data_IF_651221935322
#
_entry.id   IF_651221935322
#
_cell.length_a   1.000
_cell.length_b   1.000
_cell.length_c   1.000
_cell.angle_alpha   90.00
_cell.angle_beta   90.00
_cell.angle_gamma   90.00
#
_symmetry.space_group_name_H-M   'P 1'
#
loop_
_entity.id
_entity.type
_entity.pdbx_description
1 polymer ?
#
# COMPACT_ATOMS: atom_id res chain seq x y z
N UNK A 1 11.52 7.25 -31.06
CA UNK A 1 10.11 7.86 -30.34
C UNK A 1 9.44 6.36 -31.08
N UNK A 2 8.36 5.52 -30.64
CA UNK A 2 7.31 4.94 -30.12
C UNK A 2 6.91 5.57 -28.59
N UNK A 3 5.93 6.37 -28.29
CA UNK A 3 5.62 6.23 -26.55
C UNK A 3 4.17 5.04 -26.89
N UNK A 4 5.20 4.30 -26.19
CA UNK A 4 4.06 3.34 -25.13
C UNK A 4 3.03 4.48 -24.02
N UNK A 5 1.85 4.13 -24.51
CA UNK A 5 0.43 4.72 -24.01
C UNK A 5 0.63 4.50 -22.55
N UNK A 6 0.68 5.82 -22.07
CA UNK A 6 0.87 5.79 -20.74
C UNK A 6 -0.17 5.74 -19.26
N UNK A 7 -0.49 4.55 -18.97
CA UNK A 7 -1.43 4.91 -18.01
C UNK A 7 -1.48 5.92 -17.02
N UNK A 8 -2.06 6.97 -17.35
CA UNK A 8 -2.23 8.00 -16.14
C UNK A 8 -3.00 7.67 -15.51
N UNK A 9 -3.02 7.15 -14.27
CA UNK A 9 -4.67 7.05 -13.37
C UNK A 9 -4.05 7.75 -11.66
N UNK A 10 -4.16 8.42 -11.94
CA UNK A 10 -4.02 9.64 -10.91
C UNK A 10 -4.90 10.75 -10.51
N UNK A 11 -5.84 12.04 -9.64
CA UNK A 11 -6.63 12.71 -9.48
C UNK A 11 -5.61 14.02 -9.34
N UNK A 12 -5.83 15.00 -10.80
CA UNK A 12 -5.26 16.42 -10.49
C UNK A 12 -6.42 17.39 -10.42
N UNK A 13 -5.99 18.12 -9.45
CA UNK A 13 -6.76 19.44 -9.21
C UNK A 13 -5.33 20.55 -8.51
N UNK A 14 -5.67 21.85 -9.46
CA UNK A 14 -6.90 22.72 -9.71
C UNK A 14 -6.02 23.88 -10.95
N UNK A 15 -6.38 23.93 -12.44
CA UNK A 15 -6.95 24.96 -12.55
C UNK A 15 -7.67 25.02 -13.96
N UNK A 16 -8.78 25.57 -14.12
CA UNK A 16 -9.54 25.75 -14.88
C UNK A 16 -9.34 25.32 -16.53
N UNK A 17 -10.62 24.00 -16.64
CA UNK A 17 -11.44 24.35 -18.01
C UNK A 17 -10.67 23.44 -19.00
N UNK A 18 -10.69 22.40 -19.06
CA UNK A 18 -10.45 21.90 -20.48
C UNK A 18 -10.67 19.95 -19.60
N UNK A 19 -11.14 19.28 -20.49
CA UNK A 19 -11.30 17.55 -20.20
C UNK A 19 -11.88 17.36 -19.11
N UNK A 20 -13.15 16.09 -19.26
CA UNK A 20 -13.65 15.75 -17.66
C UNK A 20 -12.91 14.26 -17.82
N UNK A 21 -11.98 13.89 -17.11
CA UNK A 21 -11.40 13.18 -16.30
C UNK A 21 -11.68 12.95 -15.18
N UNK A 22 -11.99 11.90 -14.90
CA UNK A 22 -12.46 11.27 -13.56
C UNK A 22 -11.19 10.54 -13.39
N UNK A 23 -10.32 10.46 -12.31
CA UNK A 23 -9.29 9.35 -12.02
C UNK A 23 -9.49 8.34 -10.50
N UNK A 24 -9.67 7.14 -11.00
CA UNK A 24 -9.54 6.12 -10.03
C UNK A 24 -8.24 6.10 -9.27
N UNK A 25 -7.36 5.67 -8.46
CA UNK A 25 -6.17 5.35 -7.97
C UNK A 25 -6.45 3.68 -8.71
N UNK A 26 -4.99 3.06 -9.14
CA UNK A 26 -5.14 1.84 -8.52
C UNK A 26 -5.30 1.23 -7.41
N UNK A 27 -5.28 1.71 -6.46
CA UNK A 27 -5.86 1.35 -4.98
C UNK A 27 -6.96 1.45 -4.48
N UNK A 28 -7.85 2.68 -4.85
CA UNK A 28 -9.51 2.57 -5.59
C UNK A 28 -10.14 1.77 -6.01
N UNK A 29 -9.39 1.02 -7.31
CA UNK A 29 -10.12 0.27 -8.13
C UNK A 29 -9.75 -1.12 -7.69
N UNK A 30 -8.64 -1.49 -7.02
CA UNK A 30 -8.49 -2.98 -6.14
C UNK A 30 -9.17 -3.08 -5.10
N UNK A 31 -9.24 -2.00 -4.20
CA UNK A 31 -10.25 -1.88 -2.99
C UNK A 31 -11.45 -2.44 -3.33
N UNK A 32 -12.48 -1.39 -4.37
CA UNK A 32 -13.59 -2.13 -4.59
C UNK A 32 -13.85 -3.05 -5.59
N UNK A 33 -12.76 -2.96 -6.50
CA UNK A 33 -13.08 -4.09 -7.46
C UNK A 33 -12.40 -5.51 -6.86
N UNK A 34 -11.85 -5.96 -5.60
CA UNK A 34 -10.66 -6.92 -5.59
C UNK A 34 -11.15 -6.81 -3.63
N UNK A 35 -10.44 -6.18 -3.10
CA UNK A 35 -10.51 -6.35 -1.23
C UNK A 35 -11.64 -6.16 -0.83
N UNK A 36 -12.51 -5.34 -1.06
CA UNK A 36 -13.84 -5.02 -0.29
C UNK A 36 -14.66 -6.69 -0.36
N UNK A 37 -14.55 -6.65 -1.53
CA UNK A 37 -15.95 -7.65 -2.01
C UNK A 37 -15.85 -9.04 -1.35
N UNK A 38 -13.97 -9.43 -1.38
CA UNK A 38 -13.61 -10.85 -0.65
C UNK A 38 -13.44 -10.61 0.49
N UNK A 39 -13.03 -9.58 1.33
CA UNK A 39 -13.18 -9.30 2.63
C UNK A 39 -14.61 -9.49 2.87
N UNK A 40 -16.02 -9.48 2.05
CA UNK A 40 -16.94 -9.33 2.75
C UNK A 40 -17.24 -10.47 2.59
N UNK A 41 -17.07 -11.69 1.72
CA UNK A 41 -17.33 -13.19 1.27
C UNK A 41 -16.03 -13.72 2.53
N UNK A 42 -14.94 -13.80 2.61
CA UNK A 42 -14.49 -14.14 3.45
C UNK A 42 -15.27 -13.79 5.07
N UNK A 43 -15.47 -13.21 5.33
CA UNK A 43 -16.63 -13.36 6.87
C UNK A 43 -17.80 -13.50 6.40
N UNK A 44 -18.44 -13.83 5.46
CA UNK A 44 -19.68 -14.84 5.30
C UNK A 44 -19.47 -16.17 5.71
N UNK A 45 -17.99 -17.10 5.04
CA UNK A 45 -17.48 -17.82 5.50
C UNK A 45 -16.58 -18.81 6.83
N UNK A 46 -16.65 -17.74 7.17
CA UNK A 46 -15.66 -17.89 9.36
C UNK A 46 -16.74 -18.27 10.18
N UNK A 47 -17.91 -17.39 10.26
CA UNK A 47 -18.85 -17.66 11.29
C UNK A 47 -18.59 -16.97 12.60
N UNK A 48 -17.52 -15.78 13.10
CA UNK A 48 -16.47 -16.05 14.09
C UNK A 48 -16.60 -14.15 14.19
N UNK A 49 -17.00 -13.23 14.85
CA UNK A 49 -16.67 -12.26 15.65
C UNK A 49 -16.32 -11.28 14.60
N UNK A 50 -17.29 -10.64 13.70
CA UNK A 50 -17.25 -9.50 12.50
C UNK A 50 -16.76 -8.30 13.33
N UNK A 51 -14.87 -8.07 12.55
CA UNK A 51 -14.43 -7.18 12.19
C UNK A 51 -14.73 -6.42 11.04
N UNK A 52 -14.97 -5.40 10.62
CA UNK A 52 -15.64 -4.29 9.69
C UNK A 52 -14.28 -3.89 9.02
N UNK A 53 -14.14 -4.22 7.70
CA UNK A 53 -12.78 -4.05 6.89
C UNK A 53 -12.56 -2.06 7.17
N UNK A 54 -13.72 -1.37 7.24
CA UNK A 54 -13.71 0.03 7.03
C UNK A 54 -13.05 0.23 8.72
N UNK A 55 -13.53 -0.48 9.67
CA UNK A 55 -13.04 -0.32 11.01
C UNK A 55 -11.63 -0.69 11.42
N UNK A 56 -10.71 -1.84 10.20
CA UNK A 56 -9.70 -2.14 10.80
C UNK A 56 -8.69 -0.92 9.58
N UNK A 57 -8.96 0.23 9.16
CA UNK A 57 -8.49 1.28 8.44
C UNK A 57 -9.10 3.10 9.17
N UNK A 58 -9.83 2.56 9.85
CA UNK A 58 -10.14 3.74 10.70
C UNK A 58 -9.89 4.08 12.16
N UNK A 59 -10.16 2.95 12.77
CA UNK A 59 -10.17 2.99 14.23
C UNK A 59 -8.55 2.26 14.35
N UNK A 60 -7.52 3.20 15.00
CA UNK A 60 -6.23 2.30 15.50
C UNK A 60 -6.65 0.98 16.19
N UNK A 61 -6.97 0.91 17.00
CA UNK A 61 -7.31 0.18 17.88
C UNK A 61 -7.59 -1.31 17.34
N UNK A 62 -8.16 -1.18 15.97
CA UNK A 62 -8.51 -2.44 14.86
C UNK A 62 -6.82 -2.61 13.78
N UNK A 63 -6.29 -1.75 14.22
CA UNK A 63 -5.23 -1.78 13.43
C UNK A 63 -4.17 -3.02 13.49
N UNK A 64 -4.09 -3.90 12.01
CA UNK A 64 -3.72 -5.13 11.69
C UNK A 64 -2.43 -5.31 12.83
N UNK A 65 -1.93 -6.75 13.24
CA UNK A 65 -0.63 -6.83 14.31
C UNK A 65 -0.58 -7.34 13.59
N UNK A 66 -1.00 -8.41 12.70
CA UNK A 66 0.13 -9.44 12.12
C UNK A 66 0.62 -10.57 13.08
N UNK A 67 1.62 -11.52 12.44
CA UNK A 67 1.87 -12.71 13.88
C UNK A 67 2.73 -11.95 15.11
N UNK A 68 2.85 -12.83 16.05
CA UNK A 68 3.30 -12.61 17.32
C UNK A 68 4.57 -12.17 17.07
N UNK A 69 5.21 -13.51 16.19
CA UNK A 69 6.76 -13.94 15.80
C UNK A 69 6.89 -13.05 14.65
N UNK A 70 7.42 -12.11 14.44
CA UNK A 70 8.04 -11.42 13.33
C UNK A 70 9.33 -11.33 12.66
N UNK A 71 9.73 -11.22 11.13
CA UNK A 71 11.14 -11.50 10.54
C UNK A 71 11.23 -9.75 10.34
N UNK A 72 12.43 -9.61 9.81
CA UNK A 72 12.37 -8.35 10.33
C UNK A 72 11.81 -7.20 8.52
N UNK A 73 12.41 -7.76 7.74
CA UNK A 73 11.59 -6.82 6.64
C UNK A 73 11.69 -7.44 5.05
N UNK A 74 10.72 -7.25 4.57
CA UNK A 74 10.12 -8.25 3.24
C UNK A 74 10.37 -7.07 2.14
N UNK A 75 10.78 -7.89 0.94
CA UNK A 75 10.79 -6.95 -0.53
C UNK A 75 10.12 -8.22 -1.59
N UNK A 76 9.26 -7.43 -1.76
CA UNK A 76 8.57 -8.36 -2.77
C UNK A 76 8.31 -7.58 -4.13
N UNK A 77 9.35 -7.59 -5.12
CA UNK A 77 8.92 -6.66 -6.65
C UNK A 77 9.03 -7.64 -7.44
N UNK A 78 8.90 -7.56 -8.61
CA UNK A 78 8.83 -8.22 -10.10
C UNK A 78 9.59 -7.25 -10.99
N UNK A 79 8.92 -6.25 -10.64
CA UNK A 79 9.72 -4.65 -11.74
C UNK A 79 10.66 -4.39 -10.91
N UNK A 80 11.96 -4.83 -11.56
CA UNK A 80 13.19 -4.37 -10.98
C UNK A 80 13.92 -2.92 -11.64
N UNK A 81 13.46 -1.63 -10.65
CA UNK A 81 14.53 -0.88 -11.06
C UNK A 81 15.27 -0.19 -9.74
N UNK A 82 16.37 0.76 -10.28
CA UNK A 82 17.84 0.63 -9.17
C UNK A 82 17.31 1.41 -8.15
N UNK A 83 16.68 2.24 -7.86
CA UNK A 83 16.49 2.58 -6.51
C UNK A 83 15.49 1.43 -5.66
N UNK A 84 14.67 1.05 -6.15
CA UNK A 84 14.07 0.20 -5.27
C UNK A 84 14.98 -1.48 -4.81
N UNK A 85 15.87 -1.20 -5.77
CA UNK A 85 16.71 -2.32 -5.26
C UNK A 85 18.34 -1.94 -4.11
N UNK A 86 18.54 -0.66 -4.69
CA UNK A 86 19.03 0.04 -3.28
C UNK A 86 18.84 0.38 -2.58
N UNK A 87 17.35 0.79 -2.28
CA UNK A 87 16.71 0.69 -1.25
C UNK A 87 16.95 -0.50 -0.02
N UNK A 88 16.38 -1.94 -0.85
CA UNK A 88 16.89 -3.16 -0.33
C UNK A 88 18.25 -3.66 0.25
N UNK A 89 19.40 -2.84 -0.55
CA UNK A 89 20.80 -3.45 -0.43
C UNK A 89 20.43 -2.76 0.89
N UNK A 90 20.40 -1.32 0.99
CA UNK A 90 20.65 -0.08 2.33
C UNK A 90 20.10 -0.92 3.46
N UNK A 91 18.80 -0.99 3.27
CA UNK A 91 18.15 -1.93 4.74
C UNK A 91 18.78 -3.17 5.09
N UNK A 92 19.14 -4.43 4.03
CA UNK A 92 19.57 -5.14 4.68
C UNK A 92 21.08 -5.05 4.94
N UNK A 93 21.27 -3.89 5.21
CA UNK A 93 22.44 -3.99 6.01
C UNK A 93 22.28 -3.82 8.16
N UNK A 94 21.06 -3.09 8.36
CA UNK A 94 20.44 -3.13 9.28
C UNK A 94 20.13 -4.59 10.03
N UNK A 95 19.91 -5.61 9.15
CA UNK A 95 19.45 -6.83 9.80
C UNK A 95 18.77 -7.38 8.64
N UNK A 96 18.49 -9.09 9.11
CA UNK A 96 18.68 -10.34 8.10
C UNK A 96 16.71 -10.14 7.49
N UNK A 97 17.00 -9.33 6.34
CA UNK A 97 16.05 -8.94 5.04
C UNK A 97 16.06 -10.26 4.44
N UNK A 98 14.52 -10.09 3.79
CA UNK A 98 14.28 -11.30 3.02
C UNK A 98 13.49 -10.66 1.62
N UNK A 99 13.54 -11.72 0.58
CA UNK A 99 12.88 -11.25 -0.79
C UNK A 99 12.18 -12.12 -0.97
N UNK A 100 11.06 -11.63 -2.20
CA UNK A 100 9.86 -12.71 -2.35
C UNK A 100 10.03 -12.55 -3.91
N UNK A 101 11.01 -11.44 -4.51
CA UNK A 101 10.32 -11.28 -6.19
C UNK A 101 11.38 -11.59 -7.13
N UNK A 102 11.09 -11.36 -7.70
CA UNK A 102 12.63 -11.48 -8.90
C UNK A 102 13.65 -10.12 -8.61
N UNK A 103 13.28 -9.58 -7.90
CA UNK A 103 14.09 -8.09 -7.73
C UNK A 103 14.55 -8.99 -6.19
N UNK A 104 16.26 -8.05 -5.80
CA UNK A 104 16.95 -8.49 -4.65
C UNK A 104 18.11 -7.98 -4.41
N UNK A 105 18.64 -6.54 -5.42
CA UNK A 105 19.59 -6.02 -5.13
C UNK A 105 20.87 -6.49 -5.93
N UNK A 106 20.28 -7.59 -7.05
CA UNK A 106 21.49 -7.72 -7.38
C UNK A 106 22.25 -9.17 -6.96
N UNK A 107 22.86 -9.82 -7.57
CA UNK A 107 23.88 -11.02 -7.41
C UNK A 107 24.32 -11.49 -6.32
N UNK A 108 24.83 -10.39 -5.81
CA UNK A 108 26.03 -10.42 -4.99
C UNK A 108 25.43 -11.33 -3.42
N UNK A 109 26.91 -12.13 -3.28
CA UNK A 109 25.82 -13.08 -2.03
C UNK A 109 26.22 -12.08 -0.72
N UNK A 110 25.14 -12.19 0.02
CA UNK A 110 24.99 -11.70 1.49
C UNK A 110 23.94 -12.39 2.08
N UNK A 111 24.77 -12.59 3.78
CA UNK A 111 24.13 -13.69 4.13
C UNK A 111 22.65 -13.08 4.98
N UNK A 112 22.86 -12.07 5.07
CA UNK A 112 21.54 -10.95 5.19
C UNK A 112 20.19 -10.70 4.59
N UNK A 113 20.26 -11.31 3.16
CA UNK A 113 19.33 -11.95 2.53
C UNK A 113 18.73 -12.91 1.78
N UNK A 114 17.62 -13.30 1.98
CA UNK A 114 17.33 -14.56 2.48
C UNK A 114 16.21 -14.69 1.25
N UNK A 115 15.90 -15.86 0.25
CA UNK A 115 14.75 -15.69 -0.55
C UNK A 115 13.81 -16.61 0.29
N UNK A 116 12.53 -15.85 -0.05
CA UNK A 116 11.13 -16.51 0.39
C UNK A 116 10.60 -17.24 -0.28
N UNK A 117 10.28 -18.26 -1.09
CA UNK A 117 9.27 -18.69 -2.00
C UNK A 117 7.97 -18.16 -1.21
N UNK A 118 6.72 -17.69 -2.25
CA UNK A 118 5.67 -17.08 -1.48
C UNK A 118 4.81 -17.14 -2.98
N UNK A 119 3.64 -17.03 -2.79
CA UNK A 119 2.46 -16.74 -3.63
C UNK A 119 2.06 -15.72 -3.77
N UNK A 120 3.35 -14.54 -4.12
CA UNK A 120 2.50 -12.99 -3.63
C UNK A 120 1.86 -12.38 -5.00
N UNK A 121 0.68 -12.07 -5.21
CA UNK A 121 0.41 -11.29 -6.25
C UNK A 121 -0.81 -10.56 -6.13
N UNK A 122 -0.91 -9.91 -7.38
CA UNK A 122 -2.52 -9.16 -7.33
C UNK A 122 -3.81 -9.77 -7.61
N UNK A 123 -3.62 -10.71 -8.05
CA UNK A 123 -4.88 -11.76 -7.88
C UNK A 123 -5.60 -12.38 -6.84
N UNK A 124 -4.13 -12.44 -5.62
CA UNK A 124 -4.24 -13.82 -4.80
C UNK A 124 -3.71 -12.83 -3.16
N UNK A 125 -4.01 -11.56 -3.16
CA UNK A 125 -4.22 -10.20 -1.99
C UNK A 125 -4.43 -10.93 -0.62
N UNK A 126 -5.30 -12.05 -0.38
CA UNK A 126 -5.00 -12.50 1.03
C UNK A 126 -3.90 -13.07 1.14
N UNK A 127 -3.24 -13.79 0.20
CA UNK A 127 -2.25 -14.49 0.56
C UNK A 127 -0.90 -13.69 1.11
N UNK A 128 -1.12 -12.69 -0.03
CA UNK A 128 0.00 -11.38 0.15
C UNK A 128 -0.29 -10.45 1.81
N UNK A 129 -1.52 -10.43 2.05
CA UNK A 129 -1.79 -10.22 3.54
C UNK A 129 -0.90 -10.87 4.59
N UNK A 130 -1.74 -12.40 4.51
CA UNK A 130 -0.99 -13.10 4.93
C UNK A 130 0.50 -13.77 5.37
N UNK A 131 0.95 -13.46 4.06
CA UNK A 131 2.30 -13.30 4.26
C UNK A 131 3.67 -12.32 4.85
N UNK A 132 2.52 -11.05 4.39
CA UNK A 132 3.64 -9.74 5.04
C UNK A 132 2.86 -9.71 6.36
N UNK A 133 2.40 -10.81 7.37
CA UNK A 133 1.77 -11.12 8.77
C UNK A 133 2.68 -11.01 9.55
N UNK A 134 4.21 -12.11 8.83
CA UNK A 134 4.91 -12.65 9.34
C UNK A 134 6.17 -11.54 9.32
N UNK A 135 5.71 -10.36 8.62
CA UNK A 135 7.07 -9.05 9.11
C UNK A 135 7.12 -7.96 10.19
N UNK A 136 8.45 -7.58 10.23
CA UNK A 136 7.67 -5.96 11.13
C UNK A 136 7.55 -5.12 9.77
N UNK A 137 8.78 -4.78 8.98
CA UNK A 137 8.79 -3.87 7.76
C UNK A 137 8.24 -4.42 6.70
N UNK A 138 7.66 -3.82 5.97
CA UNK A 138 6.96 -4.31 4.50
C UNK A 138 8.33 -3.15 3.41
N UNK A 139 8.89 -3.42 2.68
CA UNK A 139 9.53 -2.43 1.38
C UNK A 139 8.41 -2.45 0.42
N UNK A 140 7.49 -1.62 0.15
CA UNK A 140 6.41 -1.51 -0.68
C UNK A 140 6.90 -0.11 -1.01
N UNK A 141 7.52 -0.17 -2.48
CA UNK A 141 7.93 1.22 -3.08
C UNK A 141 7.23 1.22 -4.53
N UNK A 142 6.71 2.44 -5.28
CA UNK A 142 6.51 2.69 -6.74
C UNK A 142 7.68 2.42 -7.61
N UNK A 143 7.11 1.99 -8.67
CA UNK A 143 8.43 1.59 -9.25
C UNK A 143 8.90 2.98 -10.42
N UNK A 144 8.19 4.00 -10.13
CA UNK A 144 8.36 5.58 -10.52
C UNK A 144 7.69 6.45 -9.58
N UNK A 145 8.14 7.22 -9.36
CA UNK A 145 7.74 8.76 -8.97
C UNK A 145 6.60 9.76 -10.26
N UNK A 146 5.78 9.16 -9.72
CA UNK A 146 4.50 10.59 -10.38
C UNK A 146 3.71 10.82 -9.46
N UNK A 147 3.22 12.21 -9.90
CA UNK A 147 2.45 12.91 -8.99
C UNK A 147 0.79 12.56 -10.10
N UNK A 148 -0.55 12.25 -9.50
CA UNK A 148 -0.79 10.99 -8.20
C UNK A 148 -1.00 9.88 -8.71
N UNK A 149 0.22 9.44 -7.72
CA UNK A 149 0.56 7.56 -8.20
C UNK A 149 0.67 7.07 -6.87
N UNK A 150 -0.38 6.42 -6.41
CA UNK A 150 -0.16 5.65 -5.26
C UNK A 150 -0.75 4.08 -5.70
N UNK A 151 -0.52 3.16 -5.60
CA UNK A 151 -1.11 1.60 -6.04
C UNK A 151 -1.62 1.18 -4.50
N UNK A 152 -1.68 -0.14 -4.35
CA UNK A 152 -2.37 -1.08 -3.84
C UNK A 152 -1.36 -1.37 -2.58
N UNK A 153 0.17 -1.49 -3.03
CA UNK A 153 1.35 -1.85 -2.20
C UNK A 153 1.07 -1.87 -0.63
N UNK A 154 1.02 -0.23 -0.44
CA UNK A 154 1.00 0.54 0.89
C UNK A 154 -0.28 0.04 1.69
N UNK A 155 -0.92 -0.15 1.32
CA UNK A 155 -2.20 -0.52 1.82
C UNK A 155 -2.66 -2.28 2.17
N UNK A 156 -1.55 -3.13 1.44
CA UNK A 156 -1.01 -4.67 1.38
C UNK A 156 -0.40 -4.40 2.68
N UNK A 157 0.62 -3.85 2.75
CA UNK A 157 1.62 -3.87 3.97
C UNK A 157 1.28 -3.66 5.16
N UNK A 158 -0.33 -2.72 4.99
CA UNK A 158 -0.96 -2.20 6.56
C UNK A 158 -1.65 -3.11 7.00
N UNK A 159 -2.38 -3.86 5.73
CA UNK A 159 -3.37 -4.97 5.99
C UNK A 159 -2.30 -6.77 7.03
N UNK A 160 -1.38 -6.58 6.05
CA UNK A 160 -0.56 -7.62 6.77
C UNK A 160 -0.31 -7.40 8.25
N UNK A 161 -0.13 -6.04 8.59
CA UNK A 161 0.37 -5.76 10.09
C UNK A 161 1.82 -5.08 10.24
N UNK A 162 2.25 -4.92 8.56
CA UNK A 162 3.72 -4.45 9.17
C UNK A 162 3.64 -2.63 8.99
N UNK A 163 4.76 -2.10 9.35
CA UNK A 163 5.12 -0.63 8.83
C UNK A 163 5.48 -0.66 7.76
N UNK A 164 4.78 0.04 6.57
CA UNK A 164 5.28 0.31 5.29
C UNK A 164 6.62 1.07 5.16
N UNK A 165 7.23 0.91 4.30
CA UNK A 165 8.54 1.62 4.28
C UNK A 165 8.14 1.85 2.43
N UNK A 166 7.68 3.23 2.52
CA UNK A 166 6.70 3.39 1.09
C UNK A 166 8.06 4.61 0.59
N UNK A 167 8.01 4.45 -1.32
CA UNK A 167 8.32 5.64 -1.84
C UNK A 167 7.82 5.94 -2.98
N UNK A 168 7.26 6.88 -2.91
CA UNK A 168 5.91 7.12 -4.24
C UNK A 168 5.70 8.47 -4.23
N UNK A 169 4.04 8.94 -4.80
CA UNK A 169 3.96 10.13 -4.98
C UNK A 169 3.77 10.43 -2.92
N UNK A 170 3.88 11.80 -2.97
CA UNK A 170 3.74 12.73 -1.36
C UNK A 170 2.01 12.54 -1.28
N UNK A 171 1.22 12.45 -2.07
CA UNK A 171 -0.27 12.38 -2.25
C UNK A 171 -0.74 11.22 -1.15
N UNK A 172 0.16 10.41 -0.91
CA UNK A 172 0.32 9.16 0.26
C UNK A 172 0.32 9.70 1.65
N UNK A 173 0.67 11.10 2.32
CA UNK A 173 0.74 12.15 2.85
C UNK A 173 -0.77 12.49 3.40
N UNK A 174 -1.70 12.55 2.47
CA UNK A 174 -2.98 12.75 2.44
C UNK A 174 -4.02 11.50 2.27
N UNK A 175 -3.32 10.48 2.69
CA UNK A 175 -4.20 9.30 2.39
C UNK A 175 -4.21 8.58 4.02
N UNK A 176 -2.26 8.92 3.86
CA UNK A 176 -2.06 7.77 5.19
C UNK A 176 -1.74 8.63 6.17
N UNK A 177 -1.87 8.88 7.89
CA UNK A 177 -1.09 9.04 8.55
C UNK A 177 0.56 8.61 8.71
N UNK A 178 0.96 10.44 8.69
CA UNK A 178 2.62 10.26 8.19
C UNK A 178 3.15 9.30 9.06
N UNK A 179 3.08 9.63 10.90
CA UNK A 179 3.06 8.46 11.67
C UNK A 179 3.29 7.37 11.85
N UNK A 180 1.94 6.54 10.95
CA UNK A 180 2.00 5.51 10.60
C UNK A 180 3.26 4.25 9.50
N UNK A 181 3.61 5.02 9.13
CA UNK A 181 4.41 5.03 7.96
C UNK A 181 5.91 5.30 7.46
N UNK A 182 6.80 4.77 6.99
CA UNK A 182 8.34 5.16 6.68
C UNK A 182 8.41 5.59 5.22
N UNK A 183 8.35 7.34 5.51
CA UNK A 183 8.69 7.58 3.47
C UNK A 183 10.25 7.42 3.29
N UNK A 184 10.07 6.74 1.98
CA UNK A 184 12.01 6.33 1.73
C UNK A 184 11.86 7.06 0.83
N UNK A 185 12.99 9.09 0.70
CA UNK A 185 13.56 10.02 -0.01
C UNK A 185 14.60 8.85 -0.76
N UNK A 186 14.35 8.01 -1.87
CA UNK A 186 15.41 7.74 -2.83
C UNK A 186 16.60 8.59 -3.24
N UNK A 187 16.67 10.31 -2.86
CA UNK A 187 17.79 11.00 -3.07
C UNK A 187 18.22 11.70 -1.74
N UNK A 188 17.79 11.31 -0.51
CA UNK A 188 18.48 11.19 0.83
C UNK A 188 17.64 10.44 1.88
N UNK A 189 18.04 8.90 1.87
CA UNK A 189 17.81 8.21 2.39
C UNK A 189 17.91 7.64 4.30
N UNK A 190 19.04 8.80 4.06
CA UNK A 190 19.33 9.00 5.91
C UNK A 190 17.95 8.74 6.77
N UNK A 191 16.90 9.89 7.23
CA UNK A 191 16.08 9.80 7.96
C UNK A 191 15.21 8.75 7.97
N UNK A 192 14.95 7.93 6.84
CA UNK A 192 14.40 6.85 6.49
C UNK A 192 14.79 5.51 7.19
N UNK A 193 16.96 5.25 7.07
CA UNK A 193 17.34 4.12 7.33
C UNK A 193 17.54 4.15 8.89
N UNK A 194 17.87 5.50 9.37
CA UNK A 194 17.81 5.77 11.10
C UNK A 194 16.25 5.24 11.62
N UNK A 195 15.34 5.84 11.06
CA UNK A 195 13.98 5.38 11.63
C UNK A 195 13.94 4.09 11.51
N UNK A 196 14.23 3.34 10.72
CA UNK A 196 14.10 1.56 10.68
C UNK A 196 14.90 1.58 11.53
N UNK A 197 15.95 1.86 11.36
CA UNK A 197 17.33 1.20 12.18
C UNK A 197 16.38 1.62 14.20
N UNK A 198 16.26 2.42 14.55
CA UNK A 198 15.63 2.49 15.57
C UNK A 198 13.98 2.34 16.17
N UNK A 199 13.65 1.74 14.90
CA UNK A 199 12.29 0.59 15.30
C UNK A 199 12.42 -0.54 15.37
N UNK A 200 13.84 -0.77 14.53
CA UNK A 200 14.21 -2.57 14.66
C UNK A 200 14.73 -2.31 16.09
N UNK A 201 15.58 -1.51 16.89
CA UNK A 201 16.13 -1.82 17.63
C UNK A 201 15.54 -1.48 19.19
N UNK A 202 14.26 -0.90 18.99
CA UNK A 202 13.42 -0.38 19.87
C UNK A 202 11.74 -0.65 20.15
N UNK A 203 11.55 -1.55 20.83
CA UNK A 203 10.52 -2.25 20.62
C UNK A 203 9.35 -1.41 21.08
N UNK A 204 9.47 -0.57 21.76
CA UNK A 204 8.75 0.33 22.22
C UNK A 204 8.07 1.27 21.86
N UNK A 205 9.19 2.22 20.85
CA UNK A 205 8.92 2.98 19.50
C UNK A 205 8.05 2.33 18.44
N UNK A 206 8.69 0.81 17.79
CA UNK A 206 7.75 0.15 17.45
C UNK A 206 6.15 -0.15 17.64
N UNK A 207 5.90 -0.34 18.90
CA UNK A 207 4.51 -0.68 19.22
C UNK A 207 3.77 1.07 19.19
N UNK A 208 4.28 2.29 19.49
CA UNK A 208 4.15 3.23 19.34
C UNK A 208 3.80 3.84 18.01
N UNK A 209 4.46 3.30 17.29
CA UNK A 209 4.18 3.41 15.52
C UNK A 209 2.97 2.80 14.85
N UNK A 210 2.84 1.61 15.43
CA UNK A 210 1.91 0.37 15.23
C UNK A 210 0.56 0.99 15.85
N UNK A 211 0.74 1.99 17.58
CA UNK A 211 -0.65 2.73 17.93
C UNK A 211 -1.21 3.37 17.03
N UNK A 212 -0.66 4.24 15.80
CA UNK A 212 -1.19 5.37 14.85
C UNK A 212 -2.31 4.72 13.81
N UNK A 213 -3.11 5.31 13.82
CA UNK A 213 -4.38 5.34 12.70
C UNK A 213 -3.50 4.98 11.34
N UNK A 214 -4.25 4.37 10.77
CA UNK A 214 -3.73 4.07 9.28
C UNK A 214 -4.11 5.09 8.21
N UNK A 215 -5.38 5.75 8.15
CA UNK A 215 -5.95 6.81 7.43
C UNK A 215 -5.63 8.00 8.12
N UNK A 216 -5.39 9.28 7.37
CA UNK A 216 -4.96 10.19 8.04
C UNK A 216 -6.19 10.92 8.82
N UNK A 217 -7.43 11.16 8.61
CA UNK A 217 -8.39 11.41 8.69
C UNK A 217 -10.01 10.02 8.87
N UNK A 218 -9.18 9.46 9.21
CA UNK A 218 -10.08 7.94 9.23
C UNK A 218 -11.49 8.05 8.63
N UNK A 219 -12.53 8.34 8.79
CA UNK A 219 -13.95 8.31 7.52
C UNK A 219 -13.97 9.64 6.50
N UNK A 220 -13.00 10.60 6.52
CA UNK A 220 -12.83 11.84 5.86
C UNK A 220 -11.97 11.63 4.82
N UNK A 221 -10.80 10.87 5.21
CA UNK A 221 -10.12 10.22 4.00
C UNK A 221 -10.92 9.03 3.20
N UNK A 222 -11.98 7.79 3.83
CA UNK A 222 -12.54 7.01 3.10
C UNK A 222 -13.70 8.15 2.63
N UNK A 223 -13.98 9.24 2.61
CA UNK A 223 -14.96 9.98 2.07
C UNK A 223 -14.11 10.89 0.77
N UNK A 224 -12.93 11.15 0.94
CA UNK A 224 -12.52 11.94 -0.52
C UNK A 224 -11.54 11.01 -0.98
N UNK A 225 -11.24 9.91 -0.68
CA UNK A 225 -10.04 8.85 -1.37
C UNK A 225 -10.41 7.70 -1.69
N UNK A 226 -11.76 7.29 -0.83
CA UNK A 226 -12.30 5.47 -0.83
C UNK A 226 -13.62 5.58 -1.07
N UNK A 227 -14.64 6.24 -0.87
CA UNK A 227 -15.64 6.23 -1.07
C UNK A 227 -16.57 6.54 -2.54
N UNK A 228 -17.22 5.55 -3.04
CA UNK A 228 -18.05 5.68 -3.94
C UNK A 228 -19.58 5.61 -3.97
N UNK A 229 -20.06 5.51 -2.94
CA UNK A 229 -21.54 5.44 -2.50
C UNK A 229 -21.54 6.88 -2.63
N UNK A 230 -21.43 7.68 -3.94
CA UNK A 230 -22.82 9.22 -3.48
C UNK A 230 -23.09 9.37 -5.07
N UNK A 231 -23.73 10.45 -5.30
CA UNK A 231 -24.35 11.21 -6.45
C UNK A 231 -23.18 11.77 -7.37
N UNK A 232 -22.42 11.72 -6.58
CA UNK A 232 -20.78 12.55 -7.74
C UNK A 232 -19.96 11.39 -8.57
N UNK A 233 -19.62 10.12 -8.02
CA UNK A 233 -18.51 9.55 -8.96
C UNK A 233 -19.47 8.34 -9.81
N UNK A 234 -20.76 7.86 -9.42
CA UNK A 234 -21.49 6.60 -9.56
C UNK A 234 -22.27 7.85 -11.01
N UNK A 235 -22.77 9.00 -10.77
CA UNK A 235 -23.45 9.52 -11.31
C UNK A 235 -22.57 10.20 -12.44
N UNK A 236 -21.27 10.74 -12.08
CA UNK A 236 -20.23 11.35 -13.21
C UNK A 236 -19.63 10.40 -13.81
N UNK A 237 -19.85 8.70 -13.62
CA UNK A 237 -19.33 7.81 -14.31
C UNK A 237 -20.50 6.97 -15.51
N UNK A 238 -21.83 7.09 -15.01
CA UNK A 238 -22.66 7.16 -15.64
C UNK A 238 -23.05 8.53 -16.56
N UNK A 239 -22.82 9.64 -16.30
CA UNK A 239 -22.68 10.61 -17.23
C UNK A 239 -21.66 10.60 -18.38
N UNK A 240 -20.61 9.95 -18.14
CA UNK A 240 -19.27 10.39 -19.04
C UNK A 240 -19.35 9.06 -19.95
N UNK A 241 -20.15 7.82 -19.50
CA UNK A 241 -20.48 6.32 -19.86
C UNK A 241 -21.85 6.59 -20.21
N UNK A 242 -22.76 7.81 -20.71
CA UNK A 242 -23.87 8.21 -21.69
C UNK A 242 -25.11 7.10 -21.53
N UNK A 243 -24.64 6.42 -19.19
CA UNK A 243 -25.50 5.29 -19.07
C UNK A 243 -27.05 5.64 -17.94
N UNK A 244 -26.65 7.55 -18.66
CA UNK A 244 -27.96 7.92 -18.16
C UNK A 244 -29.47 7.13 -18.07
N UNK A 245 -29.94 6.96 -18.85
CA UNK A 245 -31.30 6.08 -19.57
C UNK A 245 -31.67 4.79 -19.19
N UNK A 246 -30.50 3.96 -18.95
CA UNK A 246 -30.62 2.49 -18.73
C UNK A 246 -30.91 2.34 -16.88
N UNK A 247 -31.64 1.51 -17.12
CA UNK A 247 -32.08 1.21 -15.93
C UNK A 247 -31.24 -0.16 -15.59
N UNK A 248 -30.49 -0.78 -14.65
CA UNK A 248 -30.02 -1.66 -14.68
C UNK A 248 -30.41 -2.26 -13.59
N UNK A 249 -31.45 -3.74 -13.64
CA UNK A 249 -31.88 -4.28 -12.43
C UNK A 249 -30.82 -4.93 -11.87
#
# INVERSE_FOLDING_TARGET
MKGGRKFLIGPATENNNTDRVMTLTYLQMTWWGIFRPQLQQQQLQRQQNKMDPHALLVEASNRPQGKKEKQFLIYAATNCVKFRDEAYLALSTIGPAFHGGKCHGGSEPNNNRTFVQNGISLSNWHANVEFYSGFRFCLVMEHVYEQPYVTEKILMAFLGGCIPIYYGSTMVFDIFHPDSFIYYNVTNPTDALERVDHLEHHPEAYHKTMSHPILKDGNATVERYFNFEGETLKTKMRHLLKLQNYKFV
#
